data_IF_898740110073
#
_entry.id   IF_898740110073
#
_cell.length_a   1.000
_cell.length_b   1.000
_cell.length_c   1.000
_cell.angle_alpha   90.00
_cell.angle_beta   90.00
_cell.angle_gamma   90.00
#
_symmetry.space_group_name_H-M   'P 1'
#
loop_
_entity.id
_entity.type
_entity.pdbx_description
1 polymer ?
#
# COMPACT_ATOMS: atom_id res chain seq x y z
N UNK A 1 44.90 50.44 4.13
CA UNK A 1 45.28 51.39 5.47
C UNK A 1 44.74 51.99 6.01
N UNK A 2 44.08 52.96 6.87
CA UNK A 2 43.91 54.24 8.03
C UNK A 2 43.07 54.99 7.15
N UNK A 3 42.18 55.45 7.01
CA UNK A 3 41.27 55.96 8.96
C UNK A 3 39.89 56.58 8.58
N UNK A 4 39.19 56.20 9.86
CA UNK A 4 38.30 56.81 10.29
C UNK A 4 37.26 58.28 9.70
N UNK A 5 35.89 58.58 9.61
CA UNK A 5 35.50 58.95 10.79
C UNK A 5 33.59 59.00 10.83
N UNK A 6 33.14 59.01 11.88
CA UNK A 6 31.97 59.67 12.48
C UNK A 6 30.63 59.67 11.83
N UNK A 7 29.67 59.90 11.78
CA UNK A 7 28.81 59.50 13.29
C UNK A 7 27.48 59.49 13.30
N UNK A 8 26.62 58.92 13.49
CA UNK A 8 25.35 58.88 14.48
C UNK A 8 24.31 57.80 14.82
N UNK A 9 24.59 57.47 16.13
CA UNK A 9 23.77 57.02 16.74
C UNK A 9 22.23 57.36 17.37
N UNK A 10 21.42 56.72 17.56
CA UNK A 10 20.18 56.99 17.83
C UNK A 10 19.31 55.88 18.72
N UNK A 11 19.55 55.75 19.71
CA UNK A 11 19.41 54.67 20.92
C UNK A 11 18.21 55.29 21.15
N UNK A 12 16.82 54.34 21.39
CA UNK A 12 15.78 54.57 22.18
C UNK A 12 15.38 53.90 23.19
N UNK A 13 15.73 54.78 24.50
CA UNK A 13 15.64 55.03 25.74
C UNK A 13 14.82 52.92 26.19
N UNK A 14 15.60 52.83 27.23
CA UNK A 14 14.51 52.37 28.16
C UNK A 14 13.39 52.40 29.47
N UNK A 15 13.02 51.75 29.68
CA UNK A 15 11.65 52.31 30.40
C UNK A 15 11.76 51.04 31.41
N UNK A 16 12.29 51.89 32.81
CA UNK A 16 12.36 51.16 34.10
C UNK A 16 11.20 51.08 34.68
N UNK A 17 10.32 50.45 35.52
CA UNK A 17 9.52 50.31 36.32
C UNK A 17 10.06 49.33 37.70
N UNK A 18 10.55 49.99 38.72
CA UNK A 18 11.10 48.57 39.90
C UNK A 18 9.66 48.77 40.38
N UNK A 19 9.32 47.33 40.70
CA UNK A 19 8.52 47.50 42.21
C UNK A 19 9.04 45.91 42.79
N UNK A 20 9.26 45.94 44.29
CA UNK A 20 10.13 44.84 45.39
C UNK A 20 9.33 43.81 45.48
N UNK A 21 10.08 42.60 46.08
CA UNK A 21 9.60 41.46 46.06
C UNK A 21 9.19 41.20 47.23
N UNK A 22 7.56 40.10 47.03
CA UNK A 22 7.02 39.23 47.78
C UNK A 22 7.53 37.86 48.26
N UNK A 23 7.69 37.62 49.39
CA UNK A 23 8.47 36.38 49.77
C UNK A 23 7.41 35.59 50.28
N UNK A 24 7.65 34.80 49.66
CA UNK A 24 6.99 33.05 50.21
C UNK A 24 5.66 32.46 49.66
N UNK A 25 6.07 31.77 49.14
CA UNK A 25 5.34 30.25 48.91
C UNK A 25 6.07 29.74 47.93
N UNK A 26 6.70 28.54 48.99
CA UNK A 26 7.10 26.93 48.25
C UNK A 26 5.62 25.91 47.97
N UNK A 27 6.15 25.98 46.34
CA UNK A 27 5.18 25.41 45.76
C UNK A 27 6.46 24.53 44.71
N UNK A 28 6.16 23.12 45.68
CA UNK A 28 6.97 21.51 45.65
C UNK A 28 7.24 21.38 44.01
N UNK A 29 7.88 21.49 43.35
CA UNK A 29 8.24 21.41 41.83
C UNK A 29 8.42 19.38 42.12
N UNK A 30 7.19 19.26 42.56
CA UNK A 30 6.97 17.99 41.87
C UNK A 30 6.47 18.17 40.06
N UNK A 31 7.45 18.29 39.32
CA UNK A 31 7.08 17.53 38.09
C UNK A 31 6.66 16.60 37.68
N UNK A 32 5.62 16.16 37.62
CA UNK A 32 4.91 15.03 36.89
C UNK A 32 5.98 14.17 35.96
N UNK A 33 6.62 13.18 36.12
CA UNK A 33 7.46 12.08 34.81
C UNK A 33 6.03 11.61 34.39
N UNK A 34 5.02 12.04 34.56
CA UNK A 34 4.00 11.19 33.64
C UNK A 34 3.14 12.25 32.50
N UNK A 35 4.90 11.93 31.31
CA UNK A 35 3.51 12.72 30.14
C UNK A 35 3.24 11.19 29.44
N UNK A 36 1.80 11.42 30.09
CA UNK A 36 0.48 10.36 29.53
C UNK A 36 0.85 10.89 27.78
N UNK A 37 1.35 9.55 27.12
CA UNK A 37 1.54 9.49 26.09
C UNK A 37 -0.34 9.69 25.15
N UNK A 38 -0.35 10.56 25.12
CA UNK A 38 -1.78 11.20 24.52
C UNK A 38 -1.68 10.04 23.49
N UNK A 39 -2.91 9.49 23.28
CA UNK A 39 -3.13 8.23 22.05
C UNK A 39 -4.41 9.61 21.50
N UNK A 40 -3.32 10.50 20.40
CA UNK A 40 -4.37 11.07 19.81
C UNK A 40 -5.47 10.02 19.30
N UNK A 41 -6.69 10.34 19.14
CA UNK A 41 -7.69 9.84 18.75
C UNK A 41 -7.41 9.21 16.86
N UNK A 42 -7.84 8.05 16.74
CA UNK A 42 -7.58 7.75 15.05
C UNK A 42 -8.10 8.44 14.20
N UNK A 43 -9.16 9.24 14.85
CA UNK A 43 -9.40 10.24 13.66
C UNK A 43 -8.70 11.36 13.78
N UNK A 44 -7.90 11.86 14.66
CA UNK A 44 -7.23 13.17 14.88
C UNK A 44 -5.67 12.79 14.25
N UNK A 45 -5.38 11.67 14.00
CA UNK A 45 -4.08 11.31 13.20
C UNK A 45 -4.15 11.56 11.69
N UNK A 46 -3.08 12.13 11.13
CA UNK A 46 -3.17 12.23 9.62
C UNK A 46 -2.93 10.93 9.30
N UNK A 47 -3.44 10.48 7.95
CA UNK A 47 -3.65 9.40 7.43
C UNK A 47 -2.04 9.05 6.84
N UNK A 48 -1.06 10.32 6.86
CA UNK A 48 -0.04 9.69 6.17
C UNK A 48 1.21 10.11 7.54
N UNK A 49 1.26 10.13 8.76
CA UNK A 49 1.68 9.36 9.54
C UNK A 49 2.25 7.56 10.08
N UNK A 50 1.10 6.84 9.08
CA UNK A 50 1.22 5.74 8.80
C UNK A 50 2.30 4.81 7.73
N UNK A 51 2.68 6.21 6.95
CA UNK A 51 3.03 5.88 5.33
C UNK A 51 4.67 5.00 5.40
N UNK A 52 5.42 5.67 6.26
CA UNK A 52 6.37 4.69 6.69
C UNK A 52 6.75 3.63 7.75
N UNK A 53 5.15 3.20 8.14
CA UNK A 53 5.29 2.33 9.03
C UNK A 53 5.49 0.69 8.58
N UNK A 54 6.42 0.04 8.83
CA UNK A 54 7.21 -0.82 8.88
C UNK A 54 6.78 -1.88 9.63
N UNK A 55 6.40 -3.15 8.86
CA UNK A 55 6.40 -4.65 9.83
C UNK A 55 6.82 -5.79 9.36
N UNK A 56 7.45 -6.23 10.12
CA UNK A 56 8.73 -7.42 10.06
C UNK A 56 7.86 -8.32 9.03
N UNK A 57 8.57 -8.72 7.83
CA UNK A 57 8.32 -9.89 6.94
C UNK A 57 7.34 -11.20 7.09
N UNK A 58 8.57 -11.72 8.31
CA UNK A 58 8.06 -12.74 8.76
C UNK A 58 6.48 -12.69 9.50
N UNK A 59 6.45 -11.49 9.92
CA UNK A 59 5.39 -11.41 10.87
C UNK A 59 3.98 -11.33 9.80
N UNK A 60 3.84 -10.72 8.77
CA UNK A 60 3.00 -11.21 7.80
C UNK A 60 2.70 -12.38 7.11
N UNK A 61 4.46 -13.05 7.01
CA UNK A 61 4.32 -14.31 6.36
C UNK A 61 3.96 -15.58 7.45
N UNK A 62 3.51 -15.80 8.64
CA UNK A 62 3.03 -16.17 10.14
C UNK A 62 1.61 -16.05 9.81
N UNK A 63 1.13 -14.60 9.75
CA UNK A 63 0.22 -14.74 9.72
C UNK A 63 -1.03 -15.13 8.35
N UNK A 64 -0.42 -14.99 7.19
CA UNK A 64 -0.81 -15.76 6.14
C UNK A 64 -0.70 -17.01 5.99
N UNK A 65 0.04 -17.99 6.42
CA UNK A 65 0.09 -18.88 6.75
C UNK A 65 -0.86 -19.77 7.35
N UNK A 66 -1.08 -18.85 8.77
CA UNK A 66 -2.73 -19.57 9.44
C UNK A 66 -3.41 -19.26 8.43
N UNK A 67 -3.85 -17.57 8.41
CA UNK A 67 -5.06 -17.74 7.07
C UNK A 67 -5.66 -18.65 5.90
N UNK A 68 -4.44 -19.01 5.43
CA UNK A 68 -4.13 -20.36 4.32
C UNK A 68 -4.50 -22.02 5.11
N UNK A 69 -4.60 -22.13 5.80
CA UNK A 69 -4.37 -23.19 6.80
C UNK A 69 -5.86 -22.77 7.60
N UNK A 70 -6.65 -21.84 7.84
CA UNK A 70 -7.84 -21.60 8.62
C UNK A 70 -8.84 -21.72 7.01
N UNK A 71 -8.77 -21.56 6.05
CA UNK A 71 -9.44 -21.42 5.22
C UNK A 71 -9.47 -22.90 4.22
N UNK A 72 -8.24 -23.39 4.42
CA UNK A 72 -8.58 -24.64 3.59
C UNK A 72 -8.94 -25.71 4.98
N UNK A 73 -9.09 -25.72 6.06
CA UNK A 73 -9.69 -26.56 7.03
C UNK A 73 -11.28 -26.35 6.80
N UNK A 74 -11.96 -25.02 5.91
CA UNK A 74 -13.81 -25.14 5.71
C UNK A 74 -13.61 -25.15 4.67
N UNK A 75 -12.94 -25.66 3.59
CA UNK A 75 -12.68 -25.88 2.22
C UNK A 75 -12.73 -27.47 1.66
N UNK A 76 -13.53 -27.72 0.63
CA UNK A 76 -13.62 -28.83 0.21
C UNK A 76 -12.28 -29.39 -0.99
N UNK A 77 -12.66 -28.15 -1.66
CA UNK A 77 -11.73 -28.26 -2.68
C UNK A 77 -10.71 -26.88 -3.27
N UNK A 78 -9.14 -27.13 -4.00
CA UNK A 78 -8.33 -26.37 -4.47
C UNK A 78 -9.09 -25.12 -4.87
N UNK A 79 -10.15 -24.99 -5.88
CA UNK A 79 -10.75 -24.10 -6.47
C UNK A 79 -11.54 -23.04 -5.38
N UNK A 80 -12.38 -23.63 -4.59
CA UNK A 80 -12.63 -23.09 -3.49
C UNK A 80 -12.03 -22.11 -2.48
N UNK A 81 -10.50 -22.77 -2.40
CA UNK A 81 -10.00 -22.31 -1.61
C UNK A 81 -8.98 -21.35 -2.46
N UNK A 82 -8.84 -21.22 -3.38
CA UNK A 82 -8.74 -19.81 -4.79
C UNK A 82 -9.46 -18.87 -4.38
N UNK A 83 -11.16 -19.35 -4.79
CA UNK A 83 -12.14 -18.27 -4.30
C UNK A 83 -11.95 -17.78 -3.13
N UNK A 84 -11.73 -18.00 -2.58
CA UNK A 84 -11.94 -17.17 -0.51
C UNK A 84 -10.67 -16.81 -0.39
N UNK A 85 -9.81 -16.87 -0.95
CA UNK A 85 -8.09 -16.51 -1.06
C UNK A 85 -8.22 -15.20 -1.83
N UNK A 86 -9.32 -15.38 -3.16
CA UNK A 86 -9.23 -14.44 -3.93
C UNK A 86 -10.20 -12.85 -3.15
N UNK A 87 -11.16 -13.73 -2.67
CA UNK A 87 -12.51 -12.84 -1.97
C UNK A 87 -11.50 -11.61 -0.72
N UNK A 88 -10.97 -12.38 0.49
CA UNK A 88 -9.71 -12.10 1.20
C UNK A 88 -8.95 -10.70 0.59
N UNK A 89 -8.29 -11.19 -0.56
CA UNK A 89 -7.05 -10.30 -1.84
C UNK A 89 -8.53 -9.04 -1.96
N UNK A 90 -9.60 -9.40 -2.76
CA UNK A 90 -10.00 -8.68 -2.86
C UNK A 90 -11.04 -7.24 -1.55
N UNK A 91 -10.81 -7.94 -0.37
CA UNK A 91 -11.24 -7.14 1.02
C UNK A 91 -9.90 -5.69 0.92
N UNK A 92 -8.68 -6.76 0.82
CA UNK A 92 -7.81 -5.25 1.09
C UNK A 92 -7.43 -4.74 -0.22
N UNK A 93 -7.84 -5.00 -1.42
CA UNK A 93 -7.45 -4.02 -2.68
C UNK A 93 -9.02 -3.01 -2.60
N UNK A 94 -9.78 -3.00 -1.96
CA UNK A 94 -10.55 -2.59 -1.90
C UNK A 94 -10.04 -1.06 -1.51
N UNK A 95 -9.80 -1.47 0.35
CA UNK A 95 -8.93 -0.17 1.08
C UNK A 95 -7.53 0.16 0.20
N UNK A 96 -7.06 -0.73 -0.28
CA UNK A 96 -5.27 -0.39 -0.69
C UNK A 96 -6.39 1.12 -1.85
N UNK A 97 -6.72 0.41 -2.62
CA UNK A 97 -7.64 1.84 -3.52
C UNK A 97 -7.32 2.94 -3.32
N UNK A 98 -8.30 2.88 -2.18
CA UNK A 98 -8.79 4.49 -1.78
C UNK A 98 -7.59 5.15 -0.85
N UNK A 99 -6.73 4.53 -0.12
CA UNK A 99 -5.73 4.79 0.24
C UNK A 99 -4.46 5.46 -0.59
N UNK A 100 -4.59 4.68 -1.32
CA UNK A 100 -3.14 5.30 -2.66
C UNK A 100 -3.81 6.40 -3.60
N UNK A 101 -4.62 6.04 -3.76
CA UNK A 101 -5.68 6.97 -4.61
C UNK A 101 -5.24 8.70 -4.02
N UNK A 102 -5.55 8.56 -2.60
CA UNK A 102 -5.59 9.74 -1.78
C UNK A 102 -4.20 10.33 -1.50
N UNK A 103 -2.71 8.97 -1.51
CA UNK A 103 -1.61 9.47 -1.20
C UNK A 103 -0.32 9.55 -2.21
N UNK A 104 -0.66 9.10 -3.36
CA UNK A 104 -0.04 9.35 -4.47
C UNK A 104 -0.66 10.06 -5.93
N UNK A 105 -2.07 9.82 -6.24
CA UNK A 105 -2.47 10.69 -6.81
C UNK A 105 -2.75 12.01 -6.76
N UNK A 106 -2.71 12.13 -5.50
CA UNK A 106 -3.44 13.55 -5.32
C UNK A 106 -4.57 13.63 -5.82
N UNK A 107 -5.67 12.35 -5.80
CA UNK A 107 -7.23 12.60 -6.10
C UNK A 107 -7.77 12.36 -7.63
N UNK A 108 -6.15 12.40 -8.34
CA UNK A 108 -6.47 12.01 -10.03
C UNK A 108 -7.00 10.62 -10.10
N UNK A 109 -8.43 10.53 -10.76
CA UNK A 109 -8.96 9.43 -11.29
C UNK A 109 -8.54 8.94 -12.63
N UNK A 110 -8.16 7.69 -12.80
CA UNK A 110 -7.06 7.18 -14.21
C UNK A 110 -8.83 6.63 -14.92
N UNK A 111 -8.54 7.59 -16.38
CA UNK A 111 -9.50 7.18 -17.13
C UNK A 111 -9.35 6.12 -18.14
N UNK A 112 -8.19 5.90 -18.21
CA UNK A 112 -7.20 5.24 -19.36
C UNK A 112 -6.89 4.14 -18.31
N UNK A 113 -7.11 2.58 -19.38
CA UNK A 113 -7.14 1.02 -18.67
C UNK A 113 -5.54 0.83 -18.49
N UNK A 114 -4.39 1.80 -19.45
CA UNK A 114 -3.11 1.05 -19.65
C UNK A 114 -2.60 2.19 -18.23
N UNK A 115 -2.98 3.53 -17.84
CA UNK A 115 -2.83 4.30 -17.06
C UNK A 115 -3.11 3.57 -15.48
N UNK A 116 -4.27 2.80 -15.70
CA UNK A 116 -4.00 1.79 -14.19
C UNK A 116 -3.71 0.66 -14.38
N UNK A 117 -3.32 0.22 -15.32
CA UNK A 117 -2.13 -0.87 -14.92
C UNK A 117 -1.51 -0.77 -14.35
N UNK A 118 -0.59 0.23 -15.30
CA UNK A 118 1.23 0.87 -14.61
C UNK A 118 0.77 1.15 -13.23
N UNK A 119 -0.19 1.81 -12.98
CA UNK A 119 -0.33 1.99 -11.63
C UNK A 119 -0.22 1.18 -10.54
N UNK A 120 -0.80 -0.10 -11.37
CA UNK A 120 -0.62 -1.58 -10.54
C UNK A 120 0.70 -1.80 -10.23
N UNK A 121 0.96 -1.87 -11.53
CA UNK A 121 2.33 -2.78 -11.52
C UNK A 121 3.74 -1.56 -10.32
N UNK A 122 3.28 -0.58 -10.27
CA UNK A 122 4.24 0.44 -9.77
C UNK A 122 4.03 0.97 -8.23
N UNK A 123 3.07 1.52 -8.78
CA UNK A 123 2.54 2.05 -7.12
C UNK A 123 2.48 0.93 -5.80
N UNK A 124 0.80 0.36 -6.52
CA UNK A 124 0.20 -1.27 -5.51
C UNK A 124 1.04 -1.72 -5.78
N UNK A 125 1.69 -2.31 -6.62
CA UNK A 125 2.66 -3.43 -6.26
C UNK A 125 4.23 -3.10 -5.45
N UNK A 126 4.59 -1.96 -5.54
CA UNK A 126 5.72 -1.01 -4.44
C UNK A 126 5.17 -1.10 -2.86
N UNK A 127 3.73 -0.84 -2.51
CA UNK A 127 3.22 -0.36 -1.63
C UNK A 127 3.23 -1.69 -0.59
N UNK A 128 2.80 -2.84 -1.60
CA UNK A 128 2.48 -4.32 -1.00
C UNK A 128 3.49 -4.86 -0.66
N UNK A 129 4.68 -5.18 -1.41
CA UNK A 129 5.64 -6.39 -1.65
C UNK A 129 6.77 -5.44 -1.97
N UNK A 130 7.25 -4.17 -1.51
CA UNK A 130 8.20 -3.44 -1.58
C UNK A 130 9.24 -3.52 -3.15
N UNK A 131 8.79 -3.91 -4.11
CA UNK A 131 8.86 -4.08 -5.12
C UNK A 131 8.04 -3.65 -6.81
N UNK A 132 8.29 -3.14 -7.88
CA UNK A 132 7.33 -3.34 -8.70
C UNK A 132 7.02 -4.41 -9.47
N UNK A 133 6.10 -4.49 -10.04
CA UNK A 133 6.18 -5.64 -10.92
C UNK A 133 7.34 -6.09 -11.62
N UNK A 134 7.37 -6.98 -12.36
CA UNK A 134 8.89 -7.71 -13.16
C UNK A 134 8.49 -7.09 -14.61
N UNK A 135 7.38 -7.58 -15.11
CA UNK A 135 6.65 -7.05 -16.27
C UNK A 135 5.23 -6.72 -16.37
N UNK A 136 4.28 -6.16 -17.06
CA UNK A 136 3.60 -5.55 -17.96
C UNK A 136 2.93 -5.60 -19.24
N UNK A 137 2.21 -6.80 -19.70
CA UNK A 137 2.19 -7.41 -21.11
C UNK A 137 0.66 -7.13 -21.37
N UNK A 138 0.51 -6.67 -22.85
CA UNK A 138 -0.94 -6.92 -23.25
C UNK A 138 -0.32 -8.54 -24.07
N UNK A 139 -1.89 -9.50 -24.19
CA UNK A 139 -1.88 -10.50 -24.79
C UNK A 139 -1.57 -10.15 -26.27
N UNK A 140 -1.03 -11.17 -27.10
CA UNK A 140 -0.78 -10.95 -28.52
C UNK A 140 -1.77 -11.90 -29.10
N UNK A 141 -2.72 -12.48 -28.50
CA UNK A 141 -3.78 -13.55 -28.80
C UNK A 141 -5.26 -12.95 -28.56
N UNK A 142 -5.34 -11.93 -27.14
CA UNK A 142 -6.46 -11.16 -27.14
C UNK A 142 -6.30 -10.22 -26.76
N UNK A 143 -7.26 -9.03 -27.33
CA UNK A 143 -6.89 -7.61 -26.94
C UNK A 143 -7.46 -7.48 -25.64
N UNK A 144 -8.10 -7.88 -25.26
CA UNK A 144 -9.04 -7.59 -24.07
C UNK A 144 -8.46 -8.69 -22.72
N UNK A 145 -7.44 -8.57 -22.78
CA UNK A 145 -6.36 -9.79 -21.96
C UNK A 145 -4.88 -8.66 -21.93
N UNK A 146 -4.64 -8.51 -20.24
CA UNK A 146 -3.48 -8.18 -20.18
C UNK A 146 -2.82 -9.02 -18.96
N UNK A 147 -1.12 -8.69 -18.69
CA UNK A 147 -0.53 -9.78 -18.08
C UNK A 147 0.39 -8.91 -16.71
N UNK A 148 0.22 -9.05 -15.61
CA UNK A 148 1.37 -8.59 -14.94
C UNK A 148 1.89 -9.84 -13.68
N UNK A 149 3.34 -9.90 -14.21
CA UNK A 149 4.35 -10.72 -13.75
C UNK A 149 4.93 -10.71 -12.64
N UNK A 150 5.39 -11.14 -11.76
CA UNK A 150 5.98 -11.09 -10.35
C UNK A 150 7.17 -12.59 -10.25
N UNK A 151 8.60 -12.03 -10.73
CA UNK A 151 9.05 -13.68 -10.63
C UNK A 151 9.60 -14.21 -9.18
N UNK A 152 9.58 -13.31 -8.63
CA UNK A 152 10.06 -14.06 -7.05
C UNK A 152 8.43 -13.24 -5.67
N UNK A 153 7.25 -13.62 -5.96
CA UNK A 153 5.94 -13.03 -5.33
C UNK A 153 6.46 -13.66 -3.75
N UNK A 154 6.50 -12.41 -2.94
CA UNK A 154 6.32 -12.11 -1.43
C UNK A 154 5.71 -13.21 -0.76
N UNK A 155 4.76 -13.65 -0.95
CA UNK A 155 3.56 -14.31 -0.62
C UNK A 155 3.65 -15.72 -0.94
N UNK A 156 4.53 -16.37 -1.45
CA UNK A 156 5.13 -17.65 -2.13
C UNK A 156 6.24 -18.32 -1.64
N UNK A 157 7.41 -16.47 -1.23
CA UNK A 157 8.30 -17.16 -0.77
C UNK A 157 8.39 -17.81 0.58
N UNK A 158 7.35 -17.82 1.41
CA UNK A 158 8.03 -17.72 2.89
C UNK A 158 6.85 -18.76 3.53
N UNK A 159 6.08 -19.24 2.48
CA UNK A 159 4.87 -20.34 3.02
C UNK A 159 5.15 -22.23 2.19
N UNK A 160 4.98 -22.62 3.46
CA UNK A 160 5.38 -23.98 3.34
C UNK A 160 4.01 -24.22 3.42
N UNK A 161 3.64 -24.91 1.87
CA UNK A 161 2.53 -25.14 1.53
C UNK A 161 2.48 -26.96 1.45
N UNK A 162 1.27 -27.39 2.03
CA UNK A 162 1.70 -29.10 2.57
C UNK A 162 1.60 -29.88 1.04
N UNK A 163 2.38 -30.90 1.10
CA UNK A 163 2.33 -31.64 -0.14
C UNK A 163 1.32 -31.94 -0.99
N UNK A 164 -0.21 -31.99 -0.01
CA UNK A 164 -1.32 -32.44 -0.32
C UNK A 164 -1.87 -31.67 -1.41
N UNK A 165 -1.63 -30.37 -1.21
CA UNK A 165 -2.33 -28.73 -2.12
C UNK A 165 -0.84 -28.28 -2.83
N UNK A 166 0.53 -28.73 -3.52
CA UNK A 166 1.29 -28.39 -4.34
C UNK A 166 0.95 -27.90 -5.44
N UNK A 167 -0.34 -27.86 -5.86
CA UNK A 167 -1.02 -26.94 -6.92
C UNK A 167 -1.90 -25.62 -6.65
N UNK A 168 -2.10 -25.15 -5.56
CA UNK A 168 -2.68 -24.11 -4.80
C UNK A 168 -1.58 -22.90 -5.29
N UNK A 169 -2.42 -22.09 -6.30
CA UNK A 169 -2.21 -20.95 -6.46
C UNK A 169 -2.24 -19.60 -5.72
N UNK A 170 -0.99 -19.75 -4.60
CA UNK A 170 -1.49 -18.68 -3.52
C UNK A 170 -1.25 -16.68 -4.11
N UNK A 171 -1.08 -17.26 -5.68
CA UNK A 171 -1.07 -15.80 -6.41
C UNK A 171 -2.86 -15.07 -6.40
N UNK A 172 -3.92 -16.14 -5.92
CA UNK A 172 -5.32 -16.23 -6.01
C UNK A 172 -5.60 -14.79 -5.03
N UNK A 173 -4.63 -14.69 -4.28
CA UNK A 173 -5.03 -13.27 -3.15
C UNK A 173 -4.42 -12.49 -3.88
N UNK A 174 -3.56 -12.54 -4.28
CA UNK A 174 -2.45 -11.38 -5.52
C UNK A 174 -3.71 -10.91 -6.42
N UNK A 175 -4.20 -12.16 -7.00
CA UNK A 175 -5.28 -11.68 -8.20
C UNK A 175 -6.35 -10.56 -7.28
N UNK A 176 -7.51 -11.60 -6.51
CA UNK A 176 -8.12 -10.81 -5.78
C UNK A 176 -7.50 -9.34 -5.54
N UNK A 177 -6.77 -8.87 -5.16
CA UNK A 177 -6.54 -7.34 -4.51
C UNK A 177 -6.39 -6.64 -5.91
N UNK A 178 -5.88 -7.08 -7.34
CA UNK A 178 -5.97 -6.22 -8.70
C UNK A 178 -7.32 -6.44 -9.18
N UNK A 179 -8.28 -7.54 -9.03
CA UNK A 179 -9.54 -7.22 -9.37
C UNK A 179 -10.54 -6.10 -8.33
N UNK A 180 -10.53 -6.08 -7.10
CA UNK A 180 -10.91 -5.08 -6.28
C UNK A 180 -10.34 -3.53 -6.94
N UNK A 181 -9.52 -3.61 -7.37
CA UNK A 181 -8.66 -1.91 -7.34
C UNK A 181 -9.56 -1.74 -8.71
N UNK A 182 -9.32 -2.39 -9.74
CA UNK A 182 -9.64 -3.02 -11.57
C UNK A 182 -11.49 -2.06 -11.44
N UNK A 183 -11.93 -3.17 -10.27
CA UNK A 183 -13.59 -2.80 -10.33
C UNK A 183 -13.52 -1.42 -9.46
N UNK A 184 -13.25 -1.30 -8.47
CA UNK A 184 -13.23 0.38 -7.83
C UNK A 184 -12.67 1.54 -9.00
N UNK A 185 -11.96 1.05 -9.62
CA UNK A 185 -11.92 1.89 -10.65
C UNK A 185 -12.80 2.25 -12.03
N UNK A 186 -13.91 1.43 -11.82
CA UNK A 186 -15.06 1.21 -12.97
C UNK A 186 -14.44 0.85 -14.24
N UNK A 187 -13.08 -0.53 -14.08
CA UNK A 187 -12.68 -1.21 -15.47
C UNK A 187 -12.81 -2.58 -14.50
N UNK A 188 -14.51 -3.27 -14.93
CA UNK A 188 -14.62 -4.24 -14.58
C UNK A 188 -13.78 -5.33 -15.76
N UNK A 189 -13.69 -6.42 -14.57
CA UNK A 189 -12.49 -7.57 -15.28
C UNK A 189 -12.54 -8.66 -14.58
N UNK A 190 -12.21 -9.91 -15.17
CA UNK A 190 -11.95 -11.35 -14.09
C UNK A 190 -10.60 -11.30 -14.09
N UNK A 191 -10.08 -11.55 -12.63
CA UNK A 191 -8.67 -11.89 -12.55
C UNK A 191 -8.19 -12.83 -12.37
N UNK A 192 -7.11 -13.35 -12.81
CA UNK A 192 -6.36 -14.88 -12.53
C UNK A 192 -5.21 -14.91 -12.15
N UNK A 193 -4.72 -15.45 -11.41
CA UNK A 193 -3.47 -16.16 -11.12
C UNK A 193 -2.93 -17.63 -11.84
N UNK A 194 -1.74 -17.09 -11.97
CA UNK A 194 -0.94 -18.37 -12.78
C UNK A 194 0.65 -18.87 -12.30
N UNK A 195 1.02 -19.68 -11.95
CA UNK A 195 2.47 -19.97 -11.55
C UNK A 195 2.77 -20.31 -12.91
N UNK A 196 3.69 -19.47 -13.78
CA UNK A 196 4.29 -20.13 -14.94
C UNK A 196 5.78 -20.09 -14.74
N UNK A 197 6.30 -20.96 -14.67
CA UNK A 197 7.76 -21.09 -13.80
C UNK A 197 8.95 -20.53 -15.44
N UNK A 198 10.19 -20.23 -14.82
CA UNK A 198 10.90 -19.69 -15.54
C UNK A 198 12.33 -19.99 -15.38
N UNK A 199 13.33 -19.81 -16.19
CA UNK A 199 14.79 -20.34 -15.55
C UNK A 199 14.88 -19.25 -14.78
N UNK A 200 15.48 -19.71 -13.61
CA UNK A 200 16.08 -18.29 -11.97
C UNK A 200 14.97 -18.76 -11.24
N UNK A 201 13.47 -18.89 -11.56
CA UNK A 201 12.39 -18.37 -10.80
C UNK A 201 10.87 -19.52 -11.36
N UNK A 202 10.90 -20.23 -10.39
CA UNK A 202 10.54 -21.30 -9.96
C UNK A 202 9.16 -21.21 -9.73
N UNK A 203 8.45 -19.95 -9.00
CA UNK A 203 7.54 -19.61 -8.33
C UNK A 203 6.92 -18.23 -9.23
N UNK A 204 7.52 -18.12 -10.10
CA UNK A 204 6.43 -16.63 -11.00
C UNK A 204 5.45 -16.92 -11.02
N UNK A 205 4.80 -16.03 -10.41
CA UNK A 205 3.54 -15.90 -11.10
C UNK A 205 2.83 -14.82 -11.78
N UNK A 206 1.75 -14.92 -12.88
CA UNK A 206 1.24 -14.13 -13.81
C UNK A 206 0.42 -14.20 -13.27
N UNK A 207 -0.22 -12.77 -13.11
CA UNK A 207 -1.95 -12.63 -12.96
C UNK A 207 -2.40 -12.27 -14.58
N UNK A 208 -3.21 -12.63 -14.74
CA UNK A 208 -4.02 -12.57 -15.72
C UNK A 208 -5.10 -11.55 -15.70
N UNK A 209 -5.33 -10.29 -16.58
CA UNK A 209 -6.32 -9.74 -16.39
C UNK A 209 -7.54 -9.33 -17.75
N UNK A 210 -8.18 -10.22 -17.60
CA UNK A 210 -9.27 -10.19 -18.36
C UNK A 210 -10.37 -9.05 -18.34
N UNK A 211 -10.31 -8.16 -19.41
CA UNK A 211 -11.18 -7.04 -19.35
C UNK A 211 -12.52 -7.33 -19.85
N UNK A 212 -13.84 -6.79 -19.15
CA UNK A 212 -15.13 -6.65 -19.74
C UNK A 212 -15.21 -5.90 -21.24
N UNK A 213 -16.17 -6.25 -22.05
CA UNK A 213 -16.19 -6.14 -23.37
C UNK A 213 -16.45 -4.55 -23.13
N UNK A 214 -17.29 -4.22 -22.51
CA UNK A 214 -17.66 -2.23 -21.97
C UNK A 214 -16.55 -1.84 -21.90
N UNK A 215 -15.25 -2.34 -21.26
CA UNK A 215 -14.29 -1.56 -20.81
C UNK A 215 -13.57 -1.00 -21.99
N UNK A 216 -13.48 -2.43 -23.03
CA UNK A 216 -12.98 -1.92 -24.34
C UNK A 216 -13.41 -1.27 -25.11
N UNK A 217 -14.84 -1.25 -25.37
CA UNK A 217 -15.90 -0.22 -26.33
C UNK A 217 -15.50 1.39 -25.49
N UNK A 218 -15.69 1.36 -24.14
CA UNK A 218 -14.82 2.98 -23.91
C UNK A 218 -13.77 3.40 -24.03
N UNK A 219 -13.01 2.51 -23.83
CA UNK A 219 -11.48 2.90 -23.95
C UNK A 219 -10.87 3.23 -25.97
N UNK A 220 -12.01 2.60 -26.58
CA UNK A 220 -11.99 3.26 -28.20
C UNK A 220 -12.82 4.28 -28.30
N UNK A 221 -13.98 4.79 -27.60
CA UNK A 221 -14.08 6.11 -27.71
C UNK A 221 -13.52 6.83 -27.09
N UNK A 222 -12.31 6.86 -26.34
CA UNK A 222 -11.21 7.81 -25.77
C UNK A 222 -10.26 7.55 -26.26
N UNK A 223 -10.20 6.92 -27.40
CA UNK A 223 -8.85 6.82 -28.90
C UNK A 223 -8.71 8.56 -29.42
#
# INVERSE_FOLDING_TARGET
MTTSTSASSRLSVMSMAASLPSVGGYSSATASIYSKRATTNILERHLNKSRGAEVSLNAFAFMFSEMLQYTQKRVHGIQDLERKLNELGYRVGVRALDLLVWRDKNNKRETRVLGMLYFIHTTVWKTLFGKQADSLEKSTENEDEYMISDNDPVISKYISIPKDVSQLNCGAFMAGIVEAIMDGCQFPSRVTAHTVPIEGYPLRTTILIKLDKEVLEREEQLK
#
